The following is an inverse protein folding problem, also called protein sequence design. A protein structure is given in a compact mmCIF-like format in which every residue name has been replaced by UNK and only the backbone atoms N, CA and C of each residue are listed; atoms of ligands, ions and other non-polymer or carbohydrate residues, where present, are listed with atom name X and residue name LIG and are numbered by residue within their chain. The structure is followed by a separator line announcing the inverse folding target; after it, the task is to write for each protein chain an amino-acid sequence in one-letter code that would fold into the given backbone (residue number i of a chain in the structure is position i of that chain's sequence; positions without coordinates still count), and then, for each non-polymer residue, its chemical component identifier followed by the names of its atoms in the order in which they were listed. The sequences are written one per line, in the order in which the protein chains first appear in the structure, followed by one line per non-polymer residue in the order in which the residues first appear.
data_IF_048428263347
#
_entry.id   IF_048428263347
#
_cell.length_a   1.000
_cell.length_b   1.000
_cell.length_c   1.000
_cell.angle_alpha   90.00
_cell.angle_beta   90.00
_cell.angle_gamma   90.00
#
_symmetry.space_group_name_H-M   'P 1'
#
loop_
_entity.id
_entity.type
_entity.pdbx_description
1 polymer ?
#
# COMPACT_ATOMS: atom_id res chain seq x y z
N UNK A 1 -14.80 48.92 29.84
CA UNK A 1 -14.32 49.38 28.76
C UNK A 1 -12.38 49.48 28.87
N UNK A 2 -12.02 49.11 29.89
CA UNK A 2 -10.49 48.97 29.93
C UNK A 2 -10.26 47.51 28.92
N UNK A 3 -10.63 46.78 29.00
CA UNK A 3 -10.34 45.29 28.25
C UNK A 3 -9.95 45.32 26.67
N UNK A 4 -11.66 46.43 26.26
CA UNK A 4 -11.92 46.79 25.05
C UNK A 4 -11.19 47.61 24.10
N UNK A 5 -10.24 48.67 24.99
CA UNK A 5 -9.31 49.32 24.32
C UNK A 5 -8.06 48.53 23.99
N UNK A 6 -7.54 47.21 25.22
CA UNK A 6 -6.56 46.56 24.92
C UNK A 6 -6.15 45.86 23.78
N UNK A 7 -7.28 45.07 23.54
CA UNK A 7 -8.01 44.40 22.40
C UNK A 7 -7.71 45.23 21.47
N UNK A 8 -8.18 46.60 20.68
CA UNK A 8 -8.29 47.17 19.91
C UNK A 8 -6.70 47.32 19.83
N UNK A 9 -5.36 47.84 20.80
CA UNK A 9 -4.52 47.89 20.71
C UNK A 9 -4.11 46.82 20.66
N UNK A 10 -3.88 45.95 20.29
CA UNK A 10 -3.04 44.34 20.60
C UNK A 10 -3.38 43.96 19.04
N UNK A 11 -5.12 44.14 18.38
CA UNK A 11 -4.84 44.25 16.53
C UNK A 11 -4.52 44.83 16.62
N UNK A 12 -4.33 46.14 16.41
CA UNK A 12 -3.99 47.38 15.41
C UNK A 12 -2.19 47.19 15.54
N UNK A 13 -1.43 46.37 16.57
CA UNK A 13 -0.32 45.90 16.74
C UNK A 13 0.07 44.86 15.70
N UNK A 14 -1.15 43.92 15.53
CA UNK A 14 -0.26 42.89 14.79
C UNK A 14 -0.92 43.23 13.72
N UNK A 15 -2.01 43.73 13.16
CA UNK A 15 -2.26 44.67 11.91
C UNK A 15 -1.16 45.35 10.99
N UNK A 16 -0.03 45.96 11.97
CA UNK A 16 1.02 46.89 11.80
C UNK A 16 2.32 46.05 11.23
N UNK A 17 2.37 44.61 12.38
CA UNK A 17 3.19 43.79 11.94
C UNK A 17 2.90 43.06 10.75
N UNK A 18 2.01 42.70 10.35
CA UNK A 18 2.00 42.16 8.73
C UNK A 18 1.66 43.09 7.50
N UNK A 19 1.68 44.08 7.73
CA UNK A 19 1.59 44.42 6.78
C UNK A 19 3.37 45.29 6.51
N UNK A 20 4.10 45.63 7.70
CA UNK A 20 5.38 45.69 7.82
C UNK A 20 5.77 44.80 7.12
N UNK A 21 5.89 43.32 7.57
CA UNK A 21 6.58 42.12 7.00
C UNK A 21 6.20 41.86 5.91
N UNK A 22 4.84 42.39 4.85
CA UNK A 22 5.07 41.78 3.13
C UNK A 22 5.63 43.54 2.84
N UNK A 23 5.13 44.46 3.46
CA UNK A 23 6.07 45.82 2.77
C UNK A 23 7.68 45.29 2.60
N UNK A 24 8.18 45.10 3.27
CA UNK A 24 9.61 44.21 3.41
C UNK A 24 9.87 43.41 2.40
N UNK A 25 9.36 42.66 2.93
CA UNK A 25 9.12 40.93 1.65
C UNK A 25 9.12 41.79 0.32
N UNK A 26 8.11 42.24 -0.05
CA UNK A 26 7.89 42.93 -1.75
C UNK A 26 9.15 43.77 -2.25
N UNK A 27 10.09 44.32 -1.09
CA UNK A 27 11.18 45.62 -1.55
C UNK A 27 12.27 44.27 -1.58
N UNK A 28 12.19 43.49 -0.64
CA UNK A 28 13.56 42.45 -0.84
C UNK A 28 13.33 41.32 -2.24
N UNK A 29 12.42 41.90 -2.56
CA UNK A 29 11.40 40.26 -3.58
C UNK A 29 12.62 41.52 -4.96
N UNK A 30 11.98 42.69 -5.12
CA UNK A 30 11.75 43.72 -5.74
C UNK A 30 13.76 44.06 -6.34
N UNK A 31 14.39 44.27 -5.43
CA UNK A 31 15.68 44.34 -5.27
C UNK A 31 16.10 43.43 -5.91
N UNK A 32 15.80 41.81 -5.10
CA UNK A 32 16.63 40.72 -5.65
C UNK A 32 16.10 40.13 -7.37
N UNK A 33 15.10 40.72 -7.69
CA UNK A 33 14.75 40.88 -9.66
C UNK A 33 15.74 42.19 -10.35
N UNK A 34 15.78 43.32 -9.25
CA UNK A 34 16.74 43.73 -10.15
C UNK A 34 17.51 43.54 -10.39
N UNK A 35 18.36 42.53 -9.56
CA UNK A 35 19.97 42.13 -9.25
C UNK A 35 20.19 41.33 -10.39
N UNK A 36 18.93 40.25 -10.49
CA UNK A 36 18.91 39.39 -11.29
C UNK A 36 18.83 39.78 -12.86
N UNK A 37 18.11 41.02 -13.13
CA UNK A 37 18.13 41.76 -14.48
C UNK A 37 19.65 42.31 -14.77
N UNK A 38 20.05 42.62 -14.09
CA UNK A 38 21.15 43.45 -13.83
C UNK A 38 22.71 42.44 -14.57
N UNK A 39 22.60 41.39 -13.71
CA UNK A 39 23.97 40.49 -13.71
C UNK A 39 23.09 38.59 -15.03
N UNK A 40 24.09 39.04 -16.19
CA UNK A 40 24.03 37.94 -17.01
C UNK A 40 23.90 36.84 -16.60
N UNK A 41 24.93 36.24 -15.58
CA UNK A 41 25.37 35.36 -15.28
C UNK A 41 24.24 34.61 -14.22
N UNK A 42 23.81 35.45 -13.11
CA UNK A 42 22.91 35.32 -12.46
C UNK A 42 21.56 34.48 -12.93
N UNK A 43 21.44 35.42 -14.42
CA UNK A 43 20.17 35.07 -15.17
C UNK A 43 19.97 33.33 -15.65
N UNK A 44 21.44 33.24 -16.12
CA UNK A 44 21.26 31.85 -16.80
C UNK A 44 21.33 30.84 -15.48
N UNK A 45 22.30 31.39 -14.93
CA UNK A 45 22.25 30.06 -13.28
C UNK A 45 20.97 30.21 -13.27
N UNK A 46 20.39 31.21 -12.75
CA UNK A 46 18.45 30.79 -12.64
C UNK A 46 17.59 30.22 -13.69
N UNK A 47 18.03 30.59 -15.02
CA UNK A 47 17.01 29.67 -15.95
C UNK A 47 17.03 28.41 -15.78
N UNK A 48 18.58 27.74 -16.19
CA UNK A 48 19.39 26.52 -15.80
C UNK A 48 18.42 25.71 -14.74
N UNK A 49 18.71 26.35 -13.57
CA UNK A 49 17.86 25.97 -12.22
C UNK A 49 16.81 25.74 -12.22
N UNK A 50 15.86 26.78 -13.05
CA UNK A 50 13.80 26.57 -13.17
C UNK A 50 13.93 24.91 -14.41
N UNK A 51 14.65 25.33 -15.12
CA UNK A 51 14.89 24.14 -16.21
C UNK A 51 14.08 22.63 -15.40
N UNK A 52 16.09 22.54 -14.70
CA UNK A 52 16.45 21.45 -14.39
C UNK A 52 15.13 21.18 -13.29
N UNK A 53 14.39 21.88 -12.37
CA UNK A 53 13.63 21.82 -11.08
C UNK A 53 12.49 21.34 -11.66
N UNK A 54 12.05 21.92 -13.05
CA UNK A 54 10.65 21.50 -13.83
C UNK A 54 11.28 20.52 -14.45
N UNK A 55 12.23 20.00 -14.87
CA UNK A 55 12.62 18.79 -15.32
C UNK A 55 12.36 17.97 -14.30
N UNK A 56 12.98 17.81 -13.13
CA UNK A 56 12.79 16.98 -12.07
C UNK A 56 11.38 16.71 -11.72
N UNK A 57 10.77 18.03 -11.53
CA UNK A 57 9.21 17.52 -11.28
C UNK A 57 8.13 16.90 -12.48
N UNK A 58 8.76 17.42 -13.55
CA UNK A 58 7.94 16.48 -14.44
C UNK A 58 8.37 15.18 -15.05
N UNK A 59 9.57 14.71 -14.85
CA UNK A 59 9.80 13.24 -14.88
C UNK A 59 9.51 12.68 -13.48
N UNK A 60 9.66 13.05 -12.02
CA UNK A 60 9.18 12.59 -11.05
C UNK A 60 7.71 12.83 -10.77
N UNK A 61 6.46 13.39 -11.68
CA UNK A 61 5.40 13.08 -11.95
C UNK A 61 5.25 12.18 -12.89
N UNK A 62 5.63 12.11 -13.95
CA UNK A 62 5.39 11.24 -15.01
C UNK A 62 6.09 9.37 -14.96
N UNK A 63 6.92 9.60 -14.06
CA UNK A 63 7.29 8.22 -13.33
C UNK A 63 6.24 7.66 -11.74
N UNK A 64 5.40 8.40 -11.43
CA UNK A 64 4.26 7.92 -10.60
C UNK A 64 3.03 7.27 -11.46
N UNK A 65 3.17 7.71 -12.84
CA UNK A 65 2.26 7.55 -13.43
C UNK A 65 2.08 5.70 -13.68
N UNK A 66 0.38 5.40 -13.30
CA UNK A 66 0.63 3.67 -12.88
C UNK A 66 1.03 3.04 -11.89
N UNK A 67 1.58 3.68 -10.77
CA UNK A 67 2.18 3.87 -9.55
C UNK A 67 1.19 3.31 -8.44
N UNK A 68 0.33 3.04 -8.21
CA UNK A 68 -0.76 2.69 -6.94
C UNK A 68 -0.33 2.63 -5.68
N UNK A 69 1.23 2.54 -5.15
CA UNK A 69 1.25 3.15 -3.88
C UNK A 69 -0.05 3.66 -2.96
N UNK A 70 -0.46 3.31 -2.10
CA UNK A 70 -1.53 3.81 -1.11
C UNK A 70 -3.40 3.82 -1.61
N UNK A 71 -3.08 2.96 -2.90
CA UNK A 71 -4.56 3.30 -3.40
C UNK A 71 -5.36 2.42 -2.41
N UNK A 72 -6.49 3.03 -1.80
CA UNK A 72 -7.11 2.06 -0.90
C UNK A 72 -8.61 2.51 -1.27
N UNK A 73 -9.37 1.31 -2.79
CA UNK A 73 -10.89 1.73 -2.95
C UNK A 73 -11.35 1.48 -1.39
N UNK A 74 -12.32 2.00 -1.25
CA UNK A 74 -13.95 1.07 -0.41
C UNK A 74 -14.49 -0.22 -0.95
N UNK A 75 -14.32 -1.05 -0.36
CA UNK A 75 -14.76 -2.42 -0.68
C UNK A 75 -16.12 -2.01 0.00
N UNK A 76 -16.81 -3.53 -1.16
CA UNK A 76 -18.60 -3.44 -0.47
C UNK A 76 -18.48 -3.87 0.81
N UNK A 77 -18.01 -4.39 1.47
CA UNK A 77 -18.15 -4.76 2.87
C UNK A 77 -16.89 -4.27 3.53
N UNK A 78 -17.10 -3.67 5.27
CA UNK A 78 -16.12 -2.79 5.62
C UNK A 78 -14.93 -4.55 6.53
N UNK A 79 -14.44 -5.12 5.56
CA UNK A 79 -13.47 -6.09 6.17
C UNK A 79 -11.98 -5.50 6.82
N UNK A 80 -11.97 -6.06 8.07
CA UNK A 80 -10.83 -5.50 8.91
C UNK A 80 -10.20 -6.49 9.07
N UNK A 81 -8.49 -6.22 8.29
CA UNK A 81 -7.86 -7.38 8.79
C UNK A 81 -7.58 -7.08 9.92
N UNK A 82 -6.67 -5.87 10.73
CA UNK A 82 -7.07 -6.32 11.78
C UNK A 82 -7.43 -6.81 12.82
N UNK A 83 -8.61 -6.84 13.06
CA UNK A 83 -9.75 -7.79 13.96
C UNK A 83 -9.47 -9.44 13.49
N UNK A 84 -9.50 -9.58 12.28
CA UNK A 84 -9.11 -11.05 11.86
C UNK A 84 -7.86 -11.98 12.36
N UNK A 85 -6.62 -11.25 11.63
CA UNK A 85 -5.05 -11.51 11.59
C UNK A 85 -4.59 -11.02 12.65
N UNK A 86 -4.89 -9.58 13.04
CA UNK A 86 -4.05 -8.77 13.64
C UNK A 86 -4.88 -9.24 15.51
N UNK A 87 -6.07 -9.04 15.56
CA UNK A 87 -6.48 -9.55 17.10
C UNK A 87 -6.78 -11.09 17.56
N UNK A 88 -7.19 -11.35 16.47
CA UNK A 88 -7.95 -12.93 16.68
C UNK A 88 -6.71 -14.15 15.84
N UNK A 89 -5.73 -13.54 15.44
CA UNK A 89 -4.50 -14.11 14.79
C UNK A 89 -4.84 -15.33 13.91
N UNK A 90 -5.91 -15.10 13.21
CA UNK A 90 -6.10 -15.74 12.29
C UNK A 90 -4.95 -15.64 10.90
N UNK A 91 -4.54 -16.87 10.61
CA UNK A 91 -2.89 -16.94 9.85
C UNK A 91 -3.71 -16.63 8.39
N UNK A 92 -3.09 -15.70 7.86
CA UNK A 92 -3.04 -15.41 6.27
C UNK A 92 -3.96 -16.31 5.33
N UNK A 93 -2.56 -17.53 5.41
CA UNK A 93 -3.38 -18.24 4.39
C UNK A 93 -4.71 -19.79 4.59
N UNK A 94 -5.14 -19.06 5.96
CA UNK A 94 -6.40 -19.52 6.13
C UNK A 94 -7.54 -18.76 4.97
N UNK A 95 -7.87 -18.20 4.70
CA UNK A 95 -8.30 -17.35 3.88
C UNK A 95 -7.96 -17.01 2.49
N UNK A 96 -6.11 -16.75 2.38
CA UNK A 96 -5.95 -16.92 0.77
C UNK A 96 -4.96 -18.13 0.66
N UNK A 97 -5.38 -18.98 0.64
CA UNK A 97 -4.74 -20.54 0.71
C UNK A 97 -4.40 -20.71 -0.91
N UNK A 98 -4.56 -20.02 -1.71
CA UNK A 98 -4.18 -20.29 -3.15
C UNK A 98 -3.17 -19.50 -3.04
N UNK A 99 -2.30 -18.89 -2.22
CA UNK A 99 -0.56 -18.41 -2.51
C UNK A 99 -0.47 -18.92 -2.36
N UNK A 100 -0.24 -20.42 -1.30
CA UNK A 100 0.81 -21.91 -1.34
C UNK A 100 1.29 -22.08 -2.77
N UNK A 101 0.08 -22.40 -4.09
CA UNK A 101 -0.21 -23.18 -4.93
C UNK A 101 -0.45 -22.91 -6.23
N UNK A 102 -0.63 -21.05 -6.34
CA UNK A 102 -1.18 -21.09 -7.72
C UNK A 102 -0.19 -19.48 -7.32
N UNK A 103 -0.17 -18.81 -8.91
CA UNK A 103 -0.09 -18.10 -9.36
C UNK A 103 -0.94 -16.57 -8.83
N UNK A 104 -2.12 -16.49 -8.70
CA UNK A 104 -3.03 -15.53 -7.93
C UNK A 104 -3.15 -15.99 -6.23
N UNK A 105 -3.06 -15.63 -5.57
CA UNK A 105 -3.55 -15.81 -3.97
C UNK A 105 -4.96 -16.15 -3.64
N UNK A 106 -5.54 -15.10 -4.62
CA UNK A 106 -7.30 -14.97 -4.34
C UNK A 106 -7.74 -14.26 -3.48
N UNK A 107 -8.90 -14.10 -3.53
CA UNK A 107 -9.54 -13.38 -2.84
C UNK A 107 -10.56 -14.77 -2.13
N UNK A 108 -10.80 -15.24 -0.67
CA UNK A 108 -11.86 -16.29 -0.30
C UNK A 108 -12.93 -16.42 -0.82
N UNK A 109 -13.91 -17.34 -1.12
CA UNK A 109 -15.13 -17.03 -1.29
C UNK A 109 -15.80 -17.44 -0.34
N UNK A 110 -17.26 -16.76 -0.07
CA UNK A 110 -17.91 -16.14 1.60
C UNK A 110 -18.11 -17.69 2.33
N UNK A 111 -17.75 -18.97 1.51
CA UNK A 111 -17.95 -20.30 2.43
C UNK A 111 -16.82 -19.72 3.69
N UNK A 112 -15.76 -19.41 3.38
CA UNK A 112 -14.59 -19.16 3.96
C UNK A 112 -15.13 -18.41 5.79
N UNK A 113 -15.90 -17.22 4.87
CA UNK A 113 -16.20 -16.05 6.38
C UNK A 113 -17.49 -17.06 6.78
N UNK A 114 -18.07 -17.81 6.62
CA UNK A 114 -19.06 -18.70 7.02
C UNK A 114 -18.70 -20.05 8.25
N UNK A 115 -17.26 -20.37 7.71
CA UNK A 115 -16.64 -21.06 8.95
C UNK A 115 -17.26 -20.55 10.34
N UNK A 116 -16.92 -19.41 10.34
CA UNK A 116 -16.98 -19.03 11.56
C UNK A 116 -18.20 -17.86 11.99
N UNK A 117 -18.87 -17.11 10.98
CA UNK A 117 -20.01 -16.24 11.20
C UNK A 117 -20.82 -17.02 10.94
N UNK A 118 -21.81 -18.17 10.77
CA UNK A 118 -22.48 -18.81 11.15
C UNK A 118 -23.28 -18.67 12.26
N UNK A 119 -21.67 -18.67 13.74
CA UNK A 119 -22.20 -18.82 14.79
C UNK A 119 -21.43 -17.73 15.90
N UNK A 120 -20.87 -16.43 14.60
CA UNK A 120 -20.65 -15.01 14.86
C UNK A 120 -21.80 -14.24 14.30
N UNK A 121 -22.52 -13.91 14.94
CA UNK A 121 -23.42 -12.58 14.57
C UNK A 121 -23.29 -11.07 14.26
N UNK A 122 -22.39 -11.41 15.68
CA UNK A 122 -22.09 -9.84 16.06
C UNK A 122 -20.87 -9.76 16.59
N UNK A 123 -19.87 -8.63 16.30
CA UNK A 123 -18.84 -8.13 16.85
C UNK A 123 -19.60 -7.86 18.42
N UNK A 124 -17.88 -8.03 18.96
CA UNK A 124 -18.04 -7.83 20.83
C UNK A 124 -18.22 -6.13 20.68
N UNK A 125 -19.01 -5.85 22.09
CA UNK A 125 -18.91 -4.26 22.34
C UNK A 125 -17.94 -3.60 22.61
N UNK A 126 -17.49 -1.89 22.32
CA UNK A 126 -16.25 -1.71 22.13
C UNK A 126 -15.87 -2.04 20.75
N UNK A 127 -15.96 -3.19 20.09
CA UNK A 127 -15.06 -3.20 19.08
C UNK A 127 -15.50 -1.96 17.68
N UNK A 128 -14.34 -1.31 17.39
CA UNK A 128 -13.98 -0.23 16.53
C UNK A 128 -13.45 -0.51 15.38
N UNK A 129 -13.93 0.30 14.38
CA UNK A 129 -12.93 -0.01 13.31
C UNK A 129 -13.22 1.14 12.33
N UNK A 130 -11.85 1.93 11.84
CA UNK A 130 -11.82 3.05 10.90
C UNK A 130 -12.56 2.54 9.57
N UNK A 131 -13.38 3.08 8.73
CA UNK A 131 -13.98 2.90 8.10
C UNK A 131 -14.28 3.86 7.04
N UNK A 132 -13.59 4.57 5.36
CA UNK A 132 -13.70 5.86 5.05
C UNK A 132 -13.78 7.34 5.77
N UNK A 133 -12.67 6.88 7.01
CA UNK A 133 -12.36 8.42 7.76
C UNK A 133 -13.50 8.36 9.35
N UNK A 134 -14.40 7.27 8.91
CA UNK A 134 -15.39 7.22 10.14
C UNK A 134 -15.09 6.15 11.08
N UNK A 135 -15.57 6.04 11.86
CA UNK A 135 -15.08 5.23 12.93
C UNK A 135 -16.61 4.53 13.11
N UNK A 136 -16.13 3.37 12.41
CA UNK A 136 -17.75 2.32 12.65
C UNK A 136 -17.64 1.51 14.00
N UNK A 137 -18.92 1.52 14.77
CA UNK A 137 -19.14 1.29 16.14
C UNK A 137 -19.53 -0.44 15.69
N UNK A 138 -20.27 -1.48 17.03
CA UNK A 138 -21.33 -2.56 16.87
C UNK A 138 -22.03 -2.40 16.36
N UNK A 139 -23.13 -1.43 16.14
CA UNK A 139 -24.17 -0.95 15.36
C UNK A 139 -24.26 -1.39 13.62
N UNK A 140 -22.92 -0.33 13.42
CA UNK A 140 -22.63 -0.42 11.63
C UNK A 140 -21.42 -1.91 11.39
N UNK A 141 -20.72 -2.71 12.27
CA UNK A 141 -20.31 -3.61 12.17
C UNK A 141 -21.29 -4.63 12.17
N UNK A 142 -21.90 -4.78 12.73
CA UNK A 142 -23.19 -6.00 13.07
C UNK A 142 -23.86 -6.05 11.66
N UNK A 143 -24.23 -4.86 10.66
CA UNK A 143 -24.91 -4.82 9.56
C UNK A 143 -23.84 -4.72 8.46
N UNK A 144 -22.33 -4.86 8.75
CA UNK A 144 -21.42 -5.53 7.67
C UNK A 144 -21.50 -7.07 7.94
N UNK A 145 -21.73 -7.77 9.20
CA UNK A 145 -21.67 -9.14 8.95
C UNK A 145 -23.37 -9.94 8.32
N UNK A 146 -24.40 -8.91 8.28
CA UNK A 146 -25.50 -9.27 7.84
C UNK A 146 -25.37 -9.11 5.76
N UNK A 147 -24.42 -8.36 5.52
CA UNK A 147 -24.15 -8.17 4.15
C UNK A 147 -23.26 -9.74 4.23
N UNK A 148 -22.46 -10.08 5.16
CA UNK A 148 -22.12 -11.84 4.47
C UNK A 148 -23.16 -12.49 4.52
N UNK A 149 -23.86 -12.65 5.69
CA UNK A 149 -25.39 -13.22 5.29
C UNK A 149 -25.96 -13.27 4.41
N UNK A 150 -26.53 -12.28 3.81
CA UNK A 150 -27.27 -11.60 2.21
C UNK A 150 -25.73 -12.78 1.02
N UNK A 151 -24.90 -12.47 1.47
CA UNK A 151 -23.92 -13.14 -0.04
C UNK A 151 -24.09 -14.73 -0.17
N UNK A 152 -24.22 -14.91 0.95
CA UNK A 152 -23.92 -16.24 1.73
C UNK A 152 -25.54 -17.18 1.80
N UNK A 153 -26.62 -16.26 1.20
CA UNK A 153 -27.91 -16.85 1.56
C UNK A 153 -28.06 -17.99 2.58
N UNK A 154 -27.61 -17.05 4.00
CA UNK A 154 -27.57 -17.85 4.68
C UNK A 154 -28.71 -17.00 5.93
N UNK A 155 -30.09 -17.65 6.27
CA UNK A 155 -30.98 -17.51 7.65
C UNK A 155 -30.63 -17.19 8.68
N UNK A 156 -30.21 -16.12 9.16
CA UNK A 156 -29.40 -16.37 11.04
C UNK A 156 -30.68 -16.67 11.98
N UNK A 157 -32.00 -16.40 11.81
CA UNK A 157 -33.23 -16.57 12.34
C UNK A 157 -33.28 -18.53 12.42
N UNK A 158 -33.33 -18.99 11.06
CA UNK A 158 -33.70 -19.88 10.53
C UNK A 158 -32.47 -21.30 10.64
N UNK A 159 -31.30 -20.79 10.89
CA UNK A 159 -30.07 -21.19 10.93
C UNK A 159 -29.72 -22.62 9.59
N UNK A 160 -30.02 -21.82 8.27
CA UNK A 160 -29.84 -22.60 7.31
C UNK A 160 -29.56 -21.57 6.18
N UNK A 161 -29.38 -22.45 4.69
CA UNK A 161 -28.91 -21.58 3.80
C UNK A 161 -30.03 -21.70 2.68
N UNK A 162 -30.81 -20.71 2.23
CA UNK A 162 -31.86 -20.65 1.59
C UNK A 162 -31.58 -20.54 -0.01
N UNK A 163 -30.27 -20.91 -0.09
CA UNK A 163 -29.89 -21.09 -1.59
C UNK A 163 -29.33 -20.15 -2.41
N UNK A 164 -29.90 -18.71 -2.14
CA UNK A 164 -30.21 -17.47 -2.86
C UNK A 164 -28.49 -17.01 -2.73
N UNK A 165 -27.49 -17.15 -3.05
CA UNK A 165 -26.32 -16.89 -3.04
C UNK A 165 -25.73 -15.36 -3.75
N UNK A 166 -25.43 -14.60 -3.27
CA UNK A 166 -24.75 -13.43 -4.33
C UNK A 166 -23.40 -13.13 -4.02
N UNK A 167 -22.30 -13.04 -5.36
CA UNK A 167 -21.38 -12.84 -5.12
C UNK A 167 -20.93 -11.28 -5.01
N UNK A 168 -20.07 -11.52 -3.97
CA UNK A 168 -19.28 -10.10 -3.04
C UNK A 168 -18.73 -9.24 -3.97
N UNK A 169 -18.29 -8.75 -4.42
CA UNK A 169 -17.77 -7.76 -6.08
C UNK A 169 -16.17 -6.89 -5.35
N UNK A 170 -15.67 -7.50 -5.51
CA UNK A 170 -14.53 -7.08 -4.39
C UNK A 170 -14.13 -6.26 -5.61
N UNK A 171 -12.86 -5.07 -4.73
CA UNK A 171 -12.52 -4.18 -5.94
C UNK A 171 -10.93 -4.37 -5.44
N UNK A 172 -9.97 -4.81 -6.88
CA UNK A 172 -8.95 -5.32 -6.82
C UNK A 172 -8.05 -4.60 -6.35
N UNK A 173 -7.38 -4.31 -5.47
CA UNK A 173 -6.24 -3.56 -4.94
C UNK A 173 -4.90 -3.48 -5.63
N UNK A 174 -4.01 -4.85 -5.45
CA UNK A 174 -3.17 -5.28 -6.12
C UNK A 174 -3.28 -5.39 -7.87
N UNK A 175 -2.40 -4.23 -8.40
CA UNK A 175 -2.88 -5.31 -9.84
C UNK A 175 -1.47 -4.59 -10.66
N UNK A 176 -0.99 -5.97 -11.15
CA UNK A 176 0.36 -5.36 -12.24
C UNK A 176 -0.46 -5.50 -13.62
N UNK A 177 0.28 -4.91 -14.57
CA UNK A 177 0.14 -4.62 -16.06
C UNK A 177 -0.35 -6.48 -16.48
N UNK A 178 -1.00 -6.69 -17.46
CA UNK A 178 -1.38 -7.97 -18.31
C UNK A 178 0.25 -8.19 -18.67
N UNK A 179 0.72 -7.55 -19.31
CA UNK A 179 2.40 -8.18 -19.53
C UNK A 179 3.18 -8.16 -18.30
N UNK A 180 3.29 -8.15 -16.95
CA UNK A 180 3.75 -8.64 -15.85
C UNK A 180 3.45 -9.76 -15.23
N UNK A 181 4.34 -10.96 -15.15
CA UNK A 181 3.99 -12.22 -14.79
C UNK A 181 4.32 -12.17 -13.51
N UNK A 182 3.68 -12.70 -12.38
CA UNK A 182 4.35 -13.25 -10.63
C UNK A 182 3.43 -13.70 -10.25
N UNK A 183 4.12 -14.75 -9.80
CA UNK A 183 3.53 -15.99 -8.89
C UNK A 183 3.96 -15.79 -7.45
N UNK A 184 2.36 -16.05 -6.86
CA UNK A 184 2.57 -16.38 -5.61
C UNK A 184 3.41 -17.36 -4.54
N UNK A 185 2.78 -18.13 -5.30
CA UNK A 185 3.97 -19.87 -4.93
C UNK A 185 5.14 -19.93 -5.04
N UNK A 186 5.45 -19.21 -5.67
CA UNK A 186 7.34 -18.83 -6.03
C UNK A 186 7.38 -18.64 -4.72
N UNK A 187 6.95 -17.18 -4.56
CA UNK A 187 7.51 -16.04 -3.37
C UNK A 187 7.04 -16.68 -2.36
N UNK A 188 6.20 -16.77 -1.73
CA UNK A 188 5.49 -17.46 -0.39
C UNK A 188 6.07 -19.11 -0.07
N UNK A 189 6.23 -19.71 -1.00
CA UNK A 189 6.37 -21.68 -0.33
C UNK A 189 7.63 -21.59 -1.27
N UNK A 190 8.39 -21.35 -2.29
CA UNK A 190 9.57 -22.10 -2.72
C UNK A 190 10.51 -20.50 -2.00
N UNK A 191 10.25 -19.57 -1.86
CA UNK A 191 11.14 -18.77 -1.29
C UNK A 191 11.26 -17.91 0.01
N UNK A 192 10.00 -18.81 0.64
CA UNK A 192 9.71 -18.63 2.46
C UNK A 192 9.39 -17.35 2.45
N UNK A 193 8.80 -16.42 1.46
CA UNK A 193 8.66 -14.86 2.07
C UNK A 193 7.74 -14.55 2.99
N UNK A 194 7.38 -13.69 3.74
CA UNK A 194 6.69 -13.49 4.86
C UNK A 194 5.71 -12.57 3.70
N UNK A 195 3.94 -12.67 4.29
CA UNK A 195 3.20 -11.77 3.26
C UNK A 195 3.67 -10.05 3.35
N UNK A 196 3.43 -9.91 4.44
CA UNK A 196 3.63 -8.29 4.57
C UNK A 196 5.39 -7.32 4.07
N UNK A 197 6.32 -8.82 3.66
CA UNK A 197 7.77 -8.17 2.52
C UNK A 197 6.84 -7.47 1.44
N UNK A 198 5.44 -7.80 0.75
CA UNK A 198 4.83 -6.98 0.03
C UNK A 198 3.38 -6.03 0.43
N UNK A 199 2.70 -6.67 1.17
CA UNK A 199 1.53 -6.00 1.64
C UNK A 199 2.12 -5.11 3.10
N UNK A 200 2.70 -5.19 3.84
CA UNK A 200 2.90 -4.41 4.87
C UNK A 200 2.16 -5.32 5.87
N UNK A 201 2.30 -4.45 7.01
CA UNK A 201 1.83 -5.06 8.33
C UNK A 201 0.13 -4.92 8.24
N UNK A 202 -0.33 -6.30 7.18
CA UNK A 202 -1.38 -5.88 7.01
C UNK A 202 -2.60 -6.43 8.06
N UNK A 203 -2.31 -6.86 9.09
CA UNK A 203 -2.64 -6.91 10.49
C UNK A 203 -3.06 -6.15 11.73
N UNK A 204 -2.81 -5.06 11.28
CA UNK A 204 -2.88 -3.43 11.17
C UNK A 204 -3.44 -2.88 10.75
N UNK A 205 -4.33 -3.41 9.62
CA UNK A 205 -5.17 -2.31 8.82
C UNK A 205 -6.67 -2.55 8.63
N UNK A 206 -7.18 -2.11 9.24
CA UNK A 206 -8.32 -1.83 9.03
C UNK A 206 -9.60 -1.57 7.56
N UNK A 207 -8.52 -1.02 6.75
CA UNK A 207 -8.74 -1.10 5.05
C UNK A 207 -7.37 -0.88 4.43
N UNK A 208 -7.88 -2.75 3.64
CA UNK A 208 -6.70 -2.82 2.88
C UNK A 208 -6.24 -1.77 1.29
N UNK A 209 -5.03 -1.72 1.60
CA UNK A 209 -4.36 -0.72 0.67
C UNK A 209 -2.93 -1.34 0.02
N UNK A 210 -2.72 -0.85 -1.43
CA UNK A 210 -1.60 -1.36 -1.58
C UNK A 210 -0.42 -0.51 -0.95
N UNK A 211 0.67 -1.28 -0.53
CA UNK A 211 1.43 -1.02 0.45
C UNK A 211 2.69 -0.27 -0.37
N UNK A 212 2.77 -1.97 -1.52
CA UNK A 212 4.34 -1.84 -1.81
C UNK A 212 4.27 -0.99 -3.51
N UNK A 213 5.14 -0.35 -4.34
CA UNK A 213 4.91 0.78 -5.09
C UNK A 213 4.98 -0.47 -6.92
N UNK A 214 5.39 -1.80 -6.40
CA UNK A 214 4.72 -2.88 -7.38
C UNK A 214 5.93 -2.51 -8.83
N UNK A 215 6.65 -1.77 -8.70
CA UNK A 215 7.01 -1.12 -10.00
C UNK A 215 8.24 -1.98 -10.34
N UNK A 216 8.46 -2.32 -11.69
CA UNK A 216 9.72 -2.81 -12.61
C UNK A 216 11.14 -3.01 -11.12
N UNK A 217 11.16 -1.80 -11.00
CA UNK A 217 12.80 -1.39 -10.31
C UNK A 217 12.50 -2.27 -9.10
N UNK A 218 11.59 -2.02 -8.30
CA UNK A 218 11.43 -2.31 -6.46
C UNK A 218 11.77 -4.16 -6.78
N UNK A 219 10.56 -4.81 -7.98
CA UNK A 219 10.96 -6.16 -8.05
C UNK A 219 12.42 -6.28 -8.27
N UNK A 220 13.29 -5.95 -8.84
CA UNK A 220 14.64 -6.09 -9.75
C UNK A 220 15.59 -5.37 -8.56
N UNK A 221 15.40 -4.59 -7.77
CA UNK A 221 15.99 -4.38 -6.53
C UNK A 221 16.22 -5.63 -5.59
N UNK A 222 14.87 -6.13 -5.56
CA UNK A 222 15.04 -7.09 -4.36
C UNK A 222 15.34 -8.62 -4.79
N UNK A 223 15.18 -8.47 -5.82
CA UNK A 223 15.92 -9.65 -6.48
C UNK A 223 17.24 -9.55 -6.78
N UNK A 224 18.08 -8.49 -6.72
CA UNK A 224 19.44 -8.36 -6.76
C UNK A 224 19.90 -8.61 -5.22
N UNK A 225 18.99 -8.38 -4.42
CA UNK A 225 19.63 -8.04 -2.68
C UNK A 225 19.27 -9.23 -2.09
N UNK A 226 18.13 -9.88 -2.62
CA UNK A 226 17.55 -11.59 -1.88
C UNK A 226 18.29 -12.56 -2.20
N UNK A 227 19.68 -13.04 -1.41
CA UNK A 227 19.91 -14.03 -1.25
C UNK A 227 18.74 -15.77 -1.20
N UNK A 228 19.26 -16.49 -1.59
CA UNK A 228 18.47 -17.29 -1.89
C UNK A 228 18.38 -18.20 -1.13
N UNK A 229 17.41 -19.30 0.00
CA UNK A 229 17.53 -19.84 0.67
C UNK A 229 17.11 -21.01 -0.52
N UNK A 230 17.66 -22.66 -0.65
CA UNK A 230 17.26 -23.42 -1.61
C UNK A 230 17.66 -24.75 -0.54
N UNK A 231 17.48 -24.69 0.89
CA UNK A 231 17.43 -25.87 1.57
C UNK A 231 15.69 -26.75 1.07
N UNK A 232 16.17 -28.11 0.90
CA UNK A 232 15.18 -28.84 0.90
C UNK A 232 14.64 -29.13 -0.49
N UNK A 233 15.54 -29.09 -1.63
CA UNK A 233 15.49 -28.73 -2.65
C UNK A 233 16.87 -29.76 -3.85
N UNK A 234 16.78 -30.57 -3.47
CA UNK A 234 18.16 -31.04 -4.01
C UNK A 234 18.39 -30.29 -5.71
N UNK A 235 17.82 -30.50 -6.55
CA UNK A 235 18.18 -30.21 -7.80
C UNK A 235 18.37 -28.45 -7.92
N UNK A 236 17.89 -27.85 -6.73
CA UNK A 236 18.96 -26.29 -6.72
C UNK A 236 19.49 -26.18 -6.03
N UNK A 237 19.61 -27.38 -4.96
CA UNK A 237 20.93 -27.27 -3.90
C UNK A 237 22.03 -27.22 -5.21
N UNK A 238 22.29 -28.48 -6.01
CA UNK A 238 23.51 -28.65 -6.65
C UNK A 238 23.35 -27.28 -7.69
N UNK A 239 22.62 -26.61 -8.18
CA UNK A 239 22.63 -25.86 -9.23
C UNK A 239 23.41 -24.45 -8.25
N UNK A 240 23.30 -24.21 -7.21
CA UNK A 240 23.64 -23.02 -6.13
C UNK A 240 24.85 -23.54 -5.95
N UNK A 241 25.45 -24.83 -5.32
CA UNK A 241 26.80 -24.98 -4.86
C UNK A 241 27.52 -24.56 -6.43
N UNK A 242 27.15 -24.97 -7.28
CA UNK A 242 27.94 -24.72 -8.72
C UNK A 242 27.92 -23.11 -9.27
N UNK A 243 26.99 -22.61 -9.04
CA UNK A 243 26.90 -21.32 -8.89
C UNK A 243 28.05 -20.73 -7.97
N UNK A 244 27.43 -20.35 -6.68
CA UNK A 244 28.45 -19.97 -5.38
C UNK A 244 29.94 -20.21 -5.89
N UNK A 245 30.76 -21.19 -6.31
CA UNK A 245 31.75 -21.32 -6.49
C UNK A 245 32.23 -20.41 -8.02
N UNK A 246 31.44 -20.52 -8.97
CA UNK A 246 31.63 -19.93 -9.72
C UNK A 246 31.89 -18.32 -9.63
N UNK A 247 30.85 -17.49 -8.90
CA UNK A 247 30.66 -16.29 -8.29
C UNK A 247 31.48 -15.96 -7.05
N UNK A 248 32.10 -17.03 -6.47
CA UNK A 248 32.94 -17.16 -5.08
C UNK A 248 31.88 -15.97 -4.19
N UNK A 249 31.18 -16.78 -4.08
CA UNK A 249 30.29 -16.45 -2.90
C UNK A 249 29.66 -17.43 -1.75
N UNK A 250 29.40 -17.35 -0.55
CA UNK A 250 28.66 -18.35 -0.02
C UNK A 250 27.48 -18.74 -0.65
N UNK A 251 26.52 -17.51 -0.72
CA UNK A 251 24.78 -17.43 -1.30
C UNK A 251 24.96 -17.07 -2.83
N UNK A 252 23.94 -17.29 -3.35
CA UNK A 252 23.97 -16.47 -4.61
C UNK A 252 22.49 -15.69 -4.11
N UNK A 253 22.29 -14.36 -5.37
CA UNK A 253 21.16 -13.99 -5.42
C UNK A 253 20.48 -14.40 -6.25
N UNK A 254 19.28 -14.17 -6.28
CA UNK A 254 18.31 -14.24 -7.16
C UNK A 254 18.80 -13.60 -8.63
N UNK A 255 19.24 -12.81 -8.60
CA UNK A 255 20.26 -12.33 -9.85
C UNK A 255 20.96 -12.89 -10.39
N UNK A 256 21.52 -13.81 -9.39
CA UNK A 256 22.81 -14.45 -10.32
C UNK A 256 22.06 -15.49 -10.66
N UNK A 257 21.29 -16.11 -9.91
CA UNK A 257 20.21 -17.27 -10.93
C UNK A 257 19.69 -17.68 -12.20
N UNK A 258 19.57 -15.88 -12.58
CA UNK A 258 19.31 -15.66 -13.98
C UNK A 258 17.50 -14.92 -13.51
N UNK A 259 16.97 -14.30 -12.33
CA UNK A 259 16.07 -14.04 -11.95
C UNK A 259 15.89 -12.56 -12.73
N UNK A 260 16.66 -12.03 -13.02
CA UNK A 260 16.26 -10.55 -13.89
C UNK A 260 16.23 -10.53 -15.74
N UNK A 261 16.46 -11.70 -16.00
CA UNK A 261 16.14 -12.27 -17.40
C UNK A 261 14.73 -11.69 -17.67
N UNK A 262 14.43 -10.74 -18.68
CA UNK A 262 13.11 -9.89 -19.22
C UNK A 262 11.90 -11.04 -18.78
N UNK A 263 12.44 -12.29 -19.96
CA UNK A 263 11.09 -13.35 -19.82
C UNK A 263 11.17 -14.38 -18.54
N UNK A 264 11.27 -14.05 -17.47
CA UNK A 264 11.32 -14.52 -16.15
C UNK A 264 9.58 -13.76 -15.38
N UNK A 265 9.55 -12.25 -15.82
CA UNK A 265 8.90 -11.32 -15.51
C UNK A 265 8.10 -10.94 -16.54
N UNK A 266 8.27 -10.75 -18.09
CA UNK A 266 7.61 -10.47 -19.17
C UNK A 266 7.01 -11.77 -20.58
N UNK A 267 5.99 -11.74 -20.94
CA UNK A 267 5.36 -12.57 -21.61
C UNK A 267 5.09 -12.21 -23.02
#
# INVERSE_FOLDING_TARGET
LMIASLLKQVNELKGNKTEENGSNLRRDLSELWEGLKRNTFLQVMTTIFILLMGAYIAFGTLFKVGVNEGYMPLQPIAFSHKIHSGENKIECQYCHSSAKHSKHSGIPSVNVCMNCHKNIAEVAEGTKVEWDGVTYGKAELDKEIAKVYDAAGWDPEALEYTGNTKPIKWIRIHNLPDFAYFNHSQHVTVAGLKCQKCHGPVEEYDEMRQFSPLTMGWCINCHRETKVDLKGNEYYEKIHKELAKKYNVEQVTIAQLGGLECGKCHY
#
